data_IF_179145721761
#
_entry.id   IF_179145721761
#
_cell.length_a   1.000
_cell.length_b   1.000
_cell.length_c   1.000
_cell.angle_alpha   90.00
_cell.angle_beta   90.00
_cell.angle_gamma   90.00
#
_symmetry.space_group_name_H-M   'P 1'
#
loop_
_entity.id
_entity.type
_entity.pdbx_description
1 polymer ?
#
# COMPACT_ATOMS: atom_id res chain seq x y z
N UNK A 1 -8.32 -10.94 -20.14
CA UNK A 1 -9.29 -10.71 -19.33
C UNK A 1 -8.97 -10.44 -18.61
N UNK A 2 -9.33 -9.19 -17.63
CA UNK A 2 -8.48 -8.60 -16.18
C UNK A 2 -9.97 -8.93 -15.23
N UNK A 3 -9.77 -9.60 -13.94
CA UNK A 3 -10.10 -10.31 -13.49
C UNK A 3 -10.63 -8.86 -12.60
N UNK A 4 -12.05 -8.69 -12.19
CA UNK A 4 -12.34 -7.62 -11.45
C UNK A 4 -11.76 -7.99 -10.41
N UNK A 5 -11.08 -6.83 -9.42
CA UNK A 5 -10.78 -6.91 -8.33
C UNK A 5 -11.90 -6.42 -7.19
N UNK A 6 -12.13 -7.31 -5.88
CA UNK A 6 -13.13 -6.97 -5.17
C UNK A 6 -12.88 -5.52 -4.66
N UNK A 7 -14.08 -4.39 -4.46
CA UNK A 7 -13.71 -3.17 -3.54
C UNK A 7 -14.29 -3.62 -2.53
N UNK A 8 -13.63 -3.13 -1.03
CA UNK A 8 -14.05 -2.66 -0.10
C UNK A 8 -15.04 -1.78 -0.30
N UNK A 9 -16.55 -1.37 0.35
CA UNK A 9 -17.69 0.04 0.60
C UNK A 9 -16.82 0.61 1.23
N UNK A 10 -15.83 1.38 0.96
CA UNK A 10 -15.20 2.59 1.79
C UNK A 10 -15.34 2.05 3.32
N UNK A 11 -13.98 1.81 4.26
CA UNK A 11 -14.31 1.19 5.69
C UNK A 11 -15.28 2.42 6.61
N UNK A 12 -16.27 2.04 6.42
CA UNK A 12 -17.27 2.87 7.14
C UNK A 12 -17.20 2.59 8.67
N UNK A 13 -16.48 1.58 9.31
CA UNK A 13 -16.18 1.62 11.13
C UNK A 13 -14.48 1.87 11.28
N UNK A 14 -14.55 1.63 12.66
CA UNK A 14 -13.17 1.98 13.20
C UNK A 14 -11.82 0.38 12.97
N UNK A 15 -13.29 -0.27 13.09
CA UNK A 15 -12.25 -2.03 12.44
C UNK A 15 -11.79 -2.16 11.34
N UNK A 16 -12.93 -2.28 10.56
CA UNK A 16 -12.31 -1.99 9.11
C UNK A 16 -11.30 -0.89 8.69
N UNK A 17 -10.97 0.40 8.78
CA UNK A 17 -10.40 0.85 8.42
C UNK A 17 -9.05 0.66 9.56
N UNK A 18 -9.21 0.15 10.62
CA UNK A 18 -7.63 -0.55 11.24
C UNK A 18 -7.58 -1.40 10.36
N UNK A 19 -8.06 -2.43 10.25
CA UNK A 19 -7.41 -3.75 9.11
C UNK A 19 -6.89 -3.62 8.03
N UNK A 20 -7.80 -2.40 7.41
CA UNK A 20 -6.92 -1.66 5.84
C UNK A 20 -5.87 -0.86 6.38
N UNK A 21 -5.61 -0.25 7.01
CA UNK A 21 -4.44 0.49 7.36
C UNK A 21 -3.73 -0.36 7.63
N UNK A 22 -3.72 -1.46 8.81
CA UNK A 22 -3.24 -2.36 9.11
C UNK A 22 -2.04 -3.15 8.24
N UNK A 23 -2.88 -3.44 7.01
CA UNK A 23 -2.55 -4.44 5.68
C UNK A 23 -1.95 -3.24 4.80
N UNK A 24 -2.30 -2.06 4.41
CA UNK A 24 -1.23 -1.27 3.76
C UNK A 24 0.39 -0.60 4.31
N UNK A 25 0.09 -0.40 5.76
CA UNK A 25 1.54 -0.25 6.65
C UNK A 25 2.35 -1.45 6.36
N UNK A 26 1.91 -2.83 7.05
CA UNK A 26 2.61 -3.61 7.63
C UNK A 26 2.68 -4.58 6.42
N UNK A 27 1.77 -4.47 5.51
CA UNK A 27 2.02 -6.06 4.55
C UNK A 27 2.27 -5.60 2.71
N UNK A 28 1.16 -4.37 2.42
CA UNK A 28 1.46 -3.69 1.18
C UNK A 28 3.02 -2.68 1.18
N UNK A 29 2.94 -2.08 1.63
CA UNK A 29 3.78 -0.91 1.60
C UNK A 29 5.44 -1.72 1.74
N UNK A 30 5.72 -2.89 2.68
CA UNK A 30 7.05 -3.39 2.43
C UNK A 30 6.80 -4.75 1.68
N UNK A 31 5.85 -5.18 1.40
CA UNK A 31 5.72 -6.34 -0.19
C UNK A 31 6.41 -5.19 -1.03
N UNK A 32 6.02 -3.54 -1.34
CA UNK A 32 6.11 -3.47 -2.83
C UNK A 32 7.76 -2.66 -2.89
N UNK A 33 8.25 -2.64 -1.40
CA UNK A 33 9.84 -1.82 -1.55
C UNK A 33 10.63 -2.90 -1.64
N UNK A 34 10.15 -4.35 -1.00
CA UNK A 34 10.78 -5.40 -1.38
C UNK A 34 10.76 -5.68 -2.89
N UNK A 35 9.64 -5.84 -3.61
CA UNK A 35 9.87 -5.97 -4.86
C UNK A 35 10.29 -4.65 -6.06
N UNK A 36 10.71 -3.34 -5.07
CA UNK A 36 11.78 -2.44 -5.60
C UNK A 36 12.46 -2.68 -5.37
N UNK A 37 13.29 -3.48 -4.52
CA UNK A 37 14.78 -3.86 -3.85
C UNK A 37 15.24 -2.27 -2.79
N UNK A 38 14.12 -1.44 -2.44
CA UNK A 38 13.77 -0.63 -1.41
C UNK A 38 14.50 -1.08 -0.37
N UNK A 39 15.42 -0.15 0.42
CA UNK A 39 15.49 -0.36 1.63
C UNK A 39 14.89 -0.55 2.93
N UNK A 40 14.84 -1.48 3.72
CA UNK A 40 14.51 -1.64 5.27
C UNK A 40 12.77 -2.00 5.47
N UNK A 41 12.42 -2.51 4.13
CA UNK A 41 10.69 -3.38 4.50
C UNK A 41 10.27 -3.80 6.00
N UNK A 42 11.21 -4.61 6.20
CA UNK A 42 11.52 -5.03 7.75
C UNK A 42 10.97 -4.35 8.79
N UNK A 43 11.74 -2.89 8.56
CA UNK A 43 11.39 -2.64 9.41
C UNK A 43 9.31 -2.23 9.71
N UNK A 44 9.05 -2.06 8.73
CA UNK A 44 7.13 -2.11 8.74
C UNK A 44 6.64 -3.52 9.11
N UNK A 45 7.35 -4.84 8.70
CA UNK A 45 6.28 -5.84 9.22
C UNK A 45 6.51 -5.83 10.91
N UNK A 46 7.78 -5.22 11.32
CA UNK A 46 7.94 -5.22 12.45
C UNK A 46 7.21 -4.73 13.46
N UNK A 47 6.64 -3.60 12.91
CA UNK A 47 5.50 -2.34 13.96
C UNK A 47 4.41 -3.35 14.38
N UNK A 48 3.98 -3.41 15.24
CA UNK A 48 2.86 -4.00 16.53
C UNK A 48 1.18 -3.43 15.41
N UNK A 49 0.55 -4.62 15.09
CA UNK A 49 -0.96 -4.45 14.54
C UNK A 49 -1.43 -3.66 15.15
N UNK A 50 -2.33 -2.08 13.99
CA UNK A 50 -2.98 -1.47 14.36
C UNK A 50 -4.71 -2.21 14.65
N UNK A 51 -5.03 -1.59 15.58
CA UNK A 51 -6.41 -2.21 15.94
C UNK A 51 -7.35 -0.84 15.99
N UNK A 52 -9.08 -1.27 15.90
CA UNK A 52 -9.97 0.19 16.16
C UNK A 52 -9.17 1.18 17.34
N UNK A 53 -8.50 0.47 18.37
CA UNK A 53 -8.32 1.43 19.35
C UNK A 53 -7.50 2.14 18.97
N UNK A 54 -6.35 1.98 18.00
CA UNK A 54 -5.46 2.60 17.22
C UNK A 54 -6.18 3.99 16.24
N UNK A 55 -7.27 3.61 15.46
CA UNK A 55 -8.02 4.30 14.91
C UNK A 55 -8.61 5.76 15.32
N UNK A 56 -9.36 5.49 16.91
CA UNK A 56 -10.02 5.81 17.35
C UNK A 56 -8.74 7.52 18.53
N UNK A 57 -7.73 7.11 18.55
CA UNK A 57 -6.83 7.67 19.19
C UNK A 57 -5.56 8.06 17.85
N UNK A 58 -5.55 9.51 17.45
CA UNK A 58 -4.81 10.07 16.83
C UNK A 58 -3.26 9.80 17.26
N UNK A 59 -2.91 9.88 18.37
CA UNK A 59 -1.33 9.72 19.01
C UNK A 59 -0.94 7.75 18.89
N UNK A 60 -1.66 7.15 18.69
CA UNK A 60 -1.34 5.44 19.28
C UNK A 60 -0.51 5.15 17.71
N UNK A 61 -0.77 5.95 16.60
CA UNK A 61 -0.35 5.68 15.49
C UNK A 61 1.38 6.20 15.21
N UNK A 62 1.74 6.76 15.90
CA UNK A 62 3.13 8.08 16.10
C UNK A 62 4.17 6.79 16.11
N UNK A 63 4.20 5.97 15.95
CA UNK A 63 5.26 4.85 16.17
C UNK A 63 5.12 3.81 14.67
N UNK A 64 4.05 4.07 13.86
CA UNK A 64 3.86 3.44 12.77
C UNK A 64 4.42 4.93 11.38
N UNK A 65 4.05 6.17 11.72
CA UNK A 65 4.25 7.48 11.39
C UNK A 65 6.10 7.33 11.75
N UNK A 66 6.29 7.16 12.39
CA UNK A 66 8.08 7.76 12.82
C UNK A 66 9.10 6.50 11.78
N UNK A 67 8.37 5.14 11.72
CA UNK A 67 8.76 4.26 11.06
C UNK A 67 9.16 4.35 9.04
N UNK A 68 7.44 5.05 9.11
CA UNK A 68 7.45 5.33 7.53
C UNK A 68 8.55 6.46 7.05
N UNK A 69 8.05 7.67 8.07
CA UNK A 69 9.36 8.41 7.95
C UNK A 69 10.99 7.86 7.75
N UNK A 70 10.91 7.36 8.27
CA UNK A 70 12.39 6.41 8.34
C UNK A 70 12.81 5.96 7.12
N UNK A 71 11.87 4.94 7.05
CA UNK A 71 11.59 4.53 5.74
C UNK A 71 11.83 5.15 4.57
N UNK A 72 11.15 6.22 4.44
CA UNK A 72 11.04 6.86 3.03
C UNK A 72 12.22 8.05 3.39
N UNK A 73 12.80 8.06 4.46
CA UNK A 73 14.19 8.82 4.24
C UNK A 73 14.98 8.06 3.51
N UNK A 74 15.23 6.44 4.02
CA UNK A 74 16.38 5.73 3.48
C UNK A 74 15.76 5.98 2.34
N UNK A 75 14.73 5.44 1.88
CA UNK A 75 14.30 5.39 0.24
C UNK A 75 14.73 6.72 -0.64
N UNK A 76 14.64 7.77 -0.29
CA UNK A 76 15.08 8.65 -0.63
C UNK A 76 16.50 8.54 -1.00
N UNK A 77 17.54 8.61 0.08
CA UNK A 77 18.87 8.71 -0.14
C UNK A 77 19.21 7.76 -0.94
N UNK A 78 18.73 6.57 -0.93
CA UNK A 78 18.94 5.48 -1.92
C UNK A 78 18.80 5.55 -3.25
N UNK A 79 17.48 6.14 -3.88
CA UNK A 79 17.23 6.71 -4.77
C UNK A 79 18.20 7.94 -5.26
N UNK A 80 18.81 8.97 -4.57
CA UNK A 80 19.17 10.04 -5.20
C UNK A 80 21.06 9.40 -5.14
N UNK A 81 21.09 8.27 -4.33
CA UNK A 81 22.80 7.58 -4.50
C UNK A 81 22.80 6.98 -6.05
N UNK A 82 21.78 6.95 -6.74
CA UNK A 82 22.30 6.44 -8.32
C UNK A 82 21.92 5.34 -8.76
N UNK A 83 21.54 3.97 -7.39
CA UNK A 83 21.26 2.59 -8.23
C UNK A 83 20.27 2.54 -9.02
N UNK A 84 19.32 3.52 -9.41
CA UNK A 84 18.61 3.42 -10.41
C UNK A 84 18.41 4.42 -11.56
N UNK A 85 19.72 4.86 -11.86
CA UNK A 85 20.30 5.91 -12.78
C UNK A 85 20.66 4.60 -13.45
N UNK A 86 19.82 4.12 -14.80
CA UNK A 86 20.22 3.32 -16.03
C UNK A 86 18.89 3.80 -16.55
N UNK A 87 18.85 3.59 -18.24
CA UNK A 87 17.62 4.52 -19.08
C UNK A 87 16.57 3.90 -18.87
N UNK A 88 15.41 4.42 -18.45
CA UNK A 88 13.80 4.27 -18.77
C UNK A 88 14.04 3.31 -20.30
N UNK A 89 13.82 2.24 -19.74
CA UNK A 89 13.48 1.18 -20.99
C UNK A 89 11.85 2.09 -21.49
N UNK A 90 12.03 2.43 -22.85
CA UNK A 90 10.86 3.49 -22.85
C UNK A 90 9.71 2.55 -22.89
N UNK A 91 8.47 3.54 -21.95
CA UNK A 91 7.35 3.23 -21.56
C UNK A 91 6.80 2.67 -22.21
N UNK A 92 7.01 1.63 -23.03
CA UNK A 92 5.52 0.85 -24.12
C UNK A 92 4.96 0.98 -23.64
N UNK A 93 3.49 1.41 -23.93
CA UNK A 93 2.56 1.22 -23.89
C UNK A 93 1.79 -0.40 -23.39
N UNK A 94 2.47 -1.41 -23.38
CA UNK A 94 2.23 -2.36 -22.53
C UNK A 94 2.70 -2.68 -21.40
N UNK A 95 3.51 -1.89 -21.03
CA UNK A 95 4.02 -2.62 -19.68
C UNK A 95 2.70 -2.32 -18.10
N UNK A 96 2.37 -3.50 -18.30
CA UNK A 96 1.62 -3.94 -16.42
C UNK A 96 1.91 -3.01 -15.19
N UNK A 97 1.03 -2.06 -14.77
CA UNK A 97 1.50 -1.24 -13.69
C UNK A 97 2.00 -1.89 -12.34
N UNK A 98 2.73 -1.39 -11.95
CA UNK A 98 3.70 -2.61 -10.78
C UNK A 98 2.50 -2.68 -9.84
N UNK A 99 1.15 -2.34 -9.50
CA UNK A 99 0.14 -2.15 -8.15
C UNK A 99 -0.89 -2.21 -9.12
N UNK A 100 -2.01 -2.87 -8.92
CA UNK A 100 -3.41 -2.65 -9.53
C UNK A 100 -4.21 -1.01 -8.82
N UNK A 101 -4.81 -0.70 -9.95
CA UNK A 101 -5.32 0.74 -9.91
C UNK A 101 -6.36 1.22 -8.71
N UNK A 102 -7.09 -0.23 -8.44
CA UNK A 102 -7.90 -0.12 -7.64
C UNK A 102 -7.42 -0.50 -6.37
N UNK A 103 -6.47 -0.99 -6.13
CA UNK A 103 -5.61 -0.75 -4.29
C UNK A 103 -5.07 0.31 -4.23
N UNK A 104 -4.33 1.51 -5.57
CA UNK A 104 -3.90 2.60 -5.52
C UNK A 104 -5.09 3.89 -5.24
N UNK A 105 -6.10 3.15 -5.46
CA UNK A 105 -7.51 3.89 -5.29
C UNK A 105 -8.21 3.85 -3.89
N UNK A 106 -7.89 2.65 -3.40
CA UNK A 106 -7.98 2.08 -1.69
C UNK A 106 -6.92 2.71 -0.99
N UNK A 107 -5.74 2.58 -0.93
CA UNK A 107 -4.99 3.20 -0.02
C UNK A 107 -5.03 4.97 -0.29
N UNK A 108 -5.03 5.65 -1.43
CA UNK A 108 -5.47 6.69 -1.60
C UNK A 108 -6.87 7.24 -0.98
N UNK A 109 -7.82 6.74 -0.82
CA UNK A 109 -9.07 6.74 0.06
C UNK A 109 -8.50 6.87 1.63
N UNK A 110 -7.95 5.69 1.84
CA UNK A 110 -7.42 5.79 3.55
C UNK A 110 -6.80 6.65 3.75
N UNK A 111 -5.69 7.18 3.07
CA UNK A 111 -4.75 8.45 3.75
C UNK A 111 -5.76 9.25 3.37
N UNK A 112 -6.62 9.79 3.01
CA UNK A 112 -7.97 10.90 3.74
C UNK A 112 -8.21 10.38 4.85
N UNK A 113 -9.07 9.58 5.05
CA UNK A 113 -9.49 8.89 6.52
C UNK A 113 -8.95 8.76 7.51
N UNK A 114 -7.40 8.22 7.47
CA UNK A 114 -6.87 8.31 8.30
C UNK A 114 -6.46 9.87 8.69
N UNK A 115 -6.02 10.54 7.74
CA UNK A 115 -5.81 12.07 7.87
C UNK A 115 -6.97 13.17 8.27
N UNK A 116 -8.08 12.63 8.18
CA UNK A 116 -9.36 13.37 9.17
C UNK A 116 -9.16 12.75 10.74
N UNK A 117 -8.78 11.59 11.13
CA UNK A 117 -8.64 11.31 12.13
C UNK A 117 -7.10 12.01 13.06
N UNK A 118 -6.92 12.42 12.38
CA UNK A 118 -5.10 13.42 12.75
C UNK A 118 -4.02 12.88 12.70
N UNK A 119 -4.23 11.60 11.91
CA UNK A 119 -2.79 10.88 11.80
C UNK A 119 -2.32 10.73 9.98
N UNK A 120 -1.01 11.09 10.23
CA UNK A 120 -0.26 11.30 8.48
C UNK A 120 -0.08 9.77 8.15
N UNK A 121 -0.54 8.83 8.74
CA UNK A 121 0.31 7.48 8.86
C UNK A 121 -0.24 6.72 7.43
N UNK A 122 -0.87 6.17 7.06
CA UNK A 122 -1.83 5.71 5.80
C UNK A 122 -1.43 6.55 4.85
N UNK A 123 -0.96 7.99 5.01
CA UNK A 123 -0.86 8.80 3.42
C UNK A 123 0.67 8.65 3.52
N UNK A 124 1.40 8.57 4.56
CA UNK A 124 2.36 8.05 4.49
C UNK A 124 3.19 6.89 3.60
N UNK A 125 2.43 5.69 4.38
CA UNK A 125 2.50 4.74 3.87
C UNK A 125 1.86 4.24 2.17
N UNK A 126 0.53 5.11 1.20
CA UNK A 126 0.23 4.91 0.40
C UNK A 126 1.38 6.06 -0.88
N UNK A 127 2.33 7.02 -0.15
CA UNK A 127 3.61 7.63 -0.82
C UNK A 127 4.73 6.60 -0.52
N UNK A 128 5.06 5.75 0.52
CA UNK A 128 5.69 4.62 0.10
C UNK A 128 5.56 3.76 -0.91
N UNK A 129 4.40 3.13 -1.08
CA UNK A 129 3.66 2.59 -2.29
C UNK A 129 3.57 2.95 -3.42
N UNK A 130 2.84 4.06 -3.52
CA UNK A 130 3.61 5.10 -4.99
C UNK A 130 4.90 5.04 -5.61
N UNK A 131 6.16 5.41 -4.38
CA UNK A 131 7.43 5.65 -5.09
C UNK A 131 7.99 4.44 -5.33
N UNK A 132 7.66 2.98 -4.22
CA UNK A 132 7.94 1.65 -4.75
C UNK A 132 7.90 1.40 -5.94
N UNK A 133 6.18 1.10 -6.32
CA UNK A 133 5.48 0.63 -7.12
C UNK A 133 5.98 1.63 -8.26
N UNK A 134 6.54 3.09 -8.29
CA UNK A 134 6.97 3.78 -9.93
C UNK A 134 8.24 3.10 -10.08
N UNK A 135 9.09 2.36 -8.93
CA UNK A 135 10.48 1.68 -9.39
C UNK A 135 10.32 0.44 -9.91
N UNK A 136 9.16 -0.07 -9.97
CA UNK A 136 9.15 -1.29 -10.12
C UNK A 136 8.72 -1.01 -11.71
N UNK A 137 7.03 -0.28 -11.67
CA UNK A 137 6.92 -0.26 -13.22
C UNK A 137 7.77 0.68 -14.31
N UNK A 138 8.83 1.64 -13.59
CA UNK A 138 10.14 1.74 -14.35
C UNK A 138 11.49 0.58 -14.99
N UNK A 139 10.73 -0.69 -14.10
CA UNK A 139 11.77 -2.07 -14.54
C UNK A 139 13.24 -1.66 -14.18
N UNK A 140 13.07 -1.49 -12.93
CA UNK A 140 13.99 -0.85 -12.12
C UNK A 140 14.29 -1.80 -10.52
N UNK A 141 13.06 -2.46 -10.52
CA UNK A 141 12.51 -3.47 -9.44
C UNK A 141 13.67 -4.66 -9.40
N UNK A 142 13.22 -5.68 -7.98
CA UNK A 142 14.01 -6.57 -7.98
C UNK A 142 12.43 -7.99 -8.97
N UNK A 143 11.35 -7.49 -8.68
CA UNK A 143 10.49 -8.25 -9.20
C UNK A 143 10.01 -7.58 -10.48
N UNK A 144 9.48 -8.49 -11.36
CA UNK A 144 8.98 -8.30 -12.77
C UNK A 144 7.44 -6.78 -12.24
N UNK A 145 6.71 -6.20 -12.97
CA UNK A 145 5.75 -5.33 -13.03
C UNK A 145 4.41 -6.45 -12.65
N UNK A 146 4.27 -7.11 -14.00
CA UNK A 146 2.77 -8.33 -13.04
C UNK A 146 3.69 -9.10 -12.22
N UNK A 147 4.33 -9.32 -11.91
CA UNK A 147 4.66 -10.43 -10.64
C UNK A 147 4.18 -9.60 -8.91
N UNK A 148 4.67 -8.10 -8.88
CA UNK A 148 3.87 -7.22 -8.28
C UNK A 148 2.92 -6.84 -8.41
N UNK A 149 2.24 -6.51 -9.65
CA UNK A 149 0.79 -6.25 -9.58
C UNK A 149 -0.01 -7.90 -9.02
N UNK A 150 0.82 -8.71 -9.26
CA UNK A 150 -0.61 -10.69 -8.66
C UNK A 150 -0.34 -10.62 -7.15
N UNK A 151 1.18 -10.40 -6.72
CA UNK A 151 1.19 -10.15 -5.65
C UNK A 151 -0.09 -9.32 -4.93
N UNK A 152 0.28 -8.26 -5.00
CA UNK A 152 -0.77 -6.95 -4.47
C UNK A 152 -1.56 -7.19 -4.46
N UNK A 153 -2.29 -7.82 -5.78
CA UNK A 153 -3.51 -7.92 -5.64
C UNK A 153 -4.19 -9.04 -4.79
N UNK A 154 -3.83 -10.34 -4.93
CA UNK A 154 -3.61 -11.29 -4.03
C UNK A 154 -3.80 -10.89 -2.51
N UNK A 155 -2.78 -9.96 -2.42
CA UNK A 155 -2.77 -9.56 -0.69
C UNK A 155 -3.87 -8.90 -0.72
N UNK A 156 -4.12 -7.91 -1.52
CA UNK A 156 -5.68 -7.05 -1.39
C UNK A 156 -6.73 -7.73 -1.38
N UNK A 157 -6.85 -8.64 -2.15
CA UNK A 157 -7.93 -10.20 -1.51
C UNK A 157 -8.27 -10.77 -0.18
N UNK A 158 -7.01 -10.96 -0.23
CA UNK A 158 -7.33 -11.24 1.55
C UNK A 158 -7.45 -10.49 2.66
N UNK A 159 -6.78 -9.02 2.26
CA UNK A 159 -7.52 -8.65 3.71
C UNK A 159 -8.69 -7.99 3.40
N UNK A 160 -9.36 -7.90 1.67
CA UNK A 160 -10.90 -7.40 1.71
C UNK A 160 -11.79 -8.83 2.26
N UNK A 161 -11.32 -10.15 1.89
CA UNK A 161 -11.71 -11.17 2.78
C UNK A 161 -12.11 -11.08 4.25
N UNK A 162 -11.34 -10.61 4.41
CA UNK A 162 -11.18 -10.59 5.87
C UNK A 162 -11.87 -9.55 6.66
N UNK A 163 -11.96 -8.44 5.67
CA UNK A 163 -13.06 -7.12 6.48
C UNK A 163 -14.43 -7.77 5.83
N UNK A 164 -14.83 -7.99 5.14
CA UNK A 164 -15.84 -9.16 4.89
C UNK A 164 -16.32 -9.90 5.85
N UNK A 165 -15.25 -10.90 6.25
CA UNK A 165 -15.75 -12.01 7.29
C UNK A 165 -16.20 -11.33 8.68
N UNK A 166 -15.60 -10.32 9.27
CA UNK A 166 -15.83 -9.32 9.66
C UNK A 166 -17.40 -8.41 9.92
N UNK A 167 -17.23 -8.02 8.71
CA UNK A 167 -18.21 -6.80 8.78
C UNK A 167 -18.45 -7.29 7.38
N UNK A 168 -19.89 -7.94 6.83
CA UNK A 168 -20.37 -8.77 5.70
C UNK A 168 -21.50 -7.27 5.59
N UNK A 169 -21.43 -6.30 6.04
CA UNK A 169 -22.50 -5.56 5.32
C UNK A 169 -21.19 -4.31 4.57
N UNK A 170 -19.59 -4.48 4.22
CA UNK A 170 -18.80 -3.90 4.33
C UNK A 170 -18.41 -3.94 2.71
N UNK A 171 -19.26 -5.17 2.29
CA UNK A 171 -19.15 -5.86 1.01
C UNK A 171 -20.22 -4.85 0.10
N UNK A 172 -18.83 -4.35 -1.33
CA UNK A 172 -19.15 -4.27 -2.97
C UNK A 172 -18.87 -4.74 -2.89
N UNK A 173 -19.34 -5.22 -4.31
CA UNK A 173 -18.64 -6.00 -5.80
C UNK A 173 -19.42 -4.50 -7.15
N UNK A 174 -18.11 -4.22 -7.46
CA UNK A 174 -17.65 -2.85 -8.07
C UNK A 174 -18.05 -3.89 -9.33
N UNK A 175 -19.22 -3.83 -10.43
CA UNK A 175 -19.80 -3.65 -11.64
C UNK A 175 -18.61 -2.52 -12.53
N UNK A 176 -17.93 -2.95 -13.12
CA UNK A 176 -17.32 -2.27 -14.41
C UNK A 176 -18.72 -2.04 -15.96
N UNK A 177 -18.86 -0.94 -15.72
CA UNK A 177 -19.13 -0.87 -17.26
C UNK A 177 -18.38 -0.10 -18.14
#
# INVERSE_FOLDING_TARGET
MYSRTPAVAVPATPHATALLTDWLIRDLAPLVLTHAGLPDPQRLYRLPPITAAHIARPGKLRRHVRALEQVLAQVEVHLRAGRYRWPAAPLTVDSAPAVPGEVLEVTGWLAGTVAELSSPAAALANRTVLTAAGVVAAGAGLAEAFDSWSTSAWSYCTVVSQVWQGEPQAGLLVDPR
#
